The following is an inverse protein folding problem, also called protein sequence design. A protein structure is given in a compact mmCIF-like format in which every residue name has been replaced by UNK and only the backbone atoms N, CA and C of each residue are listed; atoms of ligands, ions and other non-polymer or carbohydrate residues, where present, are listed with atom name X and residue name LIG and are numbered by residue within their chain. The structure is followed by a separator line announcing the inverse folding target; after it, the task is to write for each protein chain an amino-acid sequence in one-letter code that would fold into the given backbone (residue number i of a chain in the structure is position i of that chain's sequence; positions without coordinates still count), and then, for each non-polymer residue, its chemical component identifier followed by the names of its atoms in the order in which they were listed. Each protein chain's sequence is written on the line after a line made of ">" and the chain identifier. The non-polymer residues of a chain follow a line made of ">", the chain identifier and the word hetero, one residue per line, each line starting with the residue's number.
data_IF_894656466553
#
_entry.id   IF_894656466553
#
_cell.length_a   1.000
_cell.length_b   1.000
_cell.length_c   1.000
_cell.angle_alpha   90.00
_cell.angle_beta   90.00
_cell.angle_gamma   90.00
#
_symmetry.space_group_name_H-M   'P 1'
#
loop_
_entity.id
_entity.type
_entity.pdbx_description
1 polymer ?
#
# COMPACT_ATOMS: atom_id res chain seq x y z
N UNK A 1 -2.70 -16.99 -0.63
CA UNK A 1 -1.58 -16.35 -0.91
C UNK A 1 -0.41 -17.11 -0.92
N UNK A 2 0.72 -16.66 -1.95
CA UNK A 2 1.65 -16.93 -2.79
C UNK A 2 3.10 -17.29 -1.52
N UNK A 3 2.89 -15.98 -0.94
CA UNK A 3 3.96 -15.93 0.82
C UNK A 3 3.33 -14.66 1.33
N UNK A 4 4.13 -14.83 2.30
CA UNK A 4 4.24 -13.75 3.74
C UNK A 4 5.06 -13.30 3.91
N UNK A 5 5.27 -11.87 3.90
CA UNK A 5 6.50 -11.03 4.21
C UNK A 5 6.34 -10.24 5.42
N UNK A 6 6.94 -10.35 6.35
CA UNK A 6 6.68 -9.10 7.62
C UNK A 6 8.07 -8.82 8.00
N UNK A 7 8.22 -7.76 9.29
CA UNK A 7 9.16 -7.20 9.74
C UNK A 7 9.00 -7.28 11.25
N UNK A 8 9.74 -7.77 12.02
CA UNK A 8 9.55 -7.79 13.38
C UNK A 8 10.15 -6.90 14.49
N UNK A 9 11.05 -5.74 13.73
CA UNK A 9 11.65 -4.59 14.13
C UNK A 9 10.74 -3.70 14.79
N UNK A 10 10.98 -3.13 15.71
CA UNK A 10 11.10 -1.59 15.96
C UNK A 10 11.28 -0.91 15.61
N UNK A 11 10.90 0.64 15.87
CA UNK A 11 11.08 1.88 14.96
C UNK A 11 13.09 1.86 15.40
N UNK A 12 13.15 1.71 16.68
CA UNK A 12 15.03 2.29 16.60
C UNK A 12 16.01 1.01 15.95
N UNK A 13 15.25 -0.23 15.76
CA UNK A 13 16.09 -1.16 14.96
C UNK A 13 16.96 -0.90 14.11
N UNK A 14 16.71 0.28 13.23
CA UNK A 14 17.19 0.71 11.95
C UNK A 14 17.05 -0.10 10.65
N UNK A 15 16.09 -1.32 11.04
CA UNK A 15 15.83 -1.81 10.00
C UNK A 15 15.70 -1.75 8.67
N UNK A 16 15.93 -2.13 7.56
CA UNK A 16 15.37 -1.51 6.21
C UNK A 16 13.91 -2.39 5.78
N UNK A 17 13.41 -3.27 6.48
CA UNK A 17 12.03 -3.77 5.95
C UNK A 17 10.69 -3.17 6.78
N UNK A 18 10.93 -2.49 7.79
CA UNK A 18 9.40 -1.85 8.29
C UNK A 18 9.03 -0.08 7.33
N UNK A 19 8.04 -0.57 7.15
CA UNK A 19 7.15 0.09 6.03
C UNK A 19 7.24 1.73 7.05
N UNK A 20 8.03 3.28 6.52
CA UNK A 20 7.76 2.88 4.70
C UNK A 20 8.62 2.97 3.95
N UNK A 21 9.81 1.97 4.61
CA UNK A 21 10.97 0.97 4.15
C UNK A 21 10.61 0.54 3.27
N UNK A 22 11.27 0.12 1.82
CA UNK A 22 10.59 -0.98 0.57
C UNK A 22 11.26 -2.30 1.02
N UNK A 23 12.16 -2.68 1.90
CA UNK A 23 12.79 -4.07 2.10
C UNK A 23 11.83 -5.15 1.66
N UNK A 24 10.75 -4.81 2.50
CA UNK A 24 10.03 -6.62 2.55
C UNK A 24 9.12 -6.46 1.14
N UNK A 25 9.09 -5.68 0.40
CA UNK A 25 8.52 -5.13 -0.97
C UNK A 25 9.32 -5.77 -1.87
N UNK A 26 10.46 -5.51 -1.45
CA UNK A 26 12.27 -5.38 -2.72
C UNK A 26 12.33 -7.15 -2.55
N UNK A 27 12.06 -7.89 -1.66
CA UNK A 27 12.65 -8.55 -1.06
C UNK A 27 11.73 -10.13 -1.89
N UNK A 28 10.21 -9.29 -1.68
CA UNK A 28 9.26 -10.10 -2.64
C UNK A 28 8.69 -10.65 -4.37
N UNK A 29 9.51 -8.30 -4.56
CA UNK A 29 9.62 -8.51 -5.94
C UNK A 29 11.06 -9.44 -6.29
N UNK A 30 11.65 -9.79 -5.73
CA UNK A 30 13.15 -10.10 -6.09
C UNK A 30 13.12 -11.98 -6.24
N UNK A 31 12.11 -12.36 -5.44
CA UNK A 31 11.97 -14.02 -4.73
C UNK A 31 10.97 -14.57 -5.59
N UNK A 32 9.93 -14.11 -6.27
CA UNK A 32 8.66 -14.05 -6.99
C UNK A 32 9.04 -13.17 -8.72
N UNK A 33 9.74 -12.64 -9.00
CA UNK A 33 10.32 -12.25 -10.28
C UNK A 33 8.82 -11.20 -10.43
N UNK A 34 8.53 -10.43 -9.32
CA UNK A 34 7.16 -9.59 -9.80
C UNK A 34 7.87 -7.88 -10.43
N UNK A 35 6.65 -7.92 -11.82
CA UNK A 35 7.07 -6.91 -12.00
C UNK A 35 6.16 -5.12 -11.33
N UNK A 36 7.05 -4.57 -10.31
CA UNK A 36 6.65 -3.46 -10.01
C UNK A 36 5.20 -2.34 -10.03
N UNK A 37 6.13 -2.53 -11.02
CA UNK A 37 5.78 -1.22 -12.49
C UNK A 37 3.88 -1.20 -12.89
N UNK A 38 3.58 -2.42 -12.39
CA UNK A 38 2.34 -3.01 -12.58
C UNK A 38 1.81 -3.75 -12.02
N UNK A 39 1.75 -3.44 -10.50
CA UNK A 39 1.35 -3.68 -9.45
C UNK A 39 1.06 -2.98 -8.13
N UNK A 40 -0.08 -3.59 -7.50
CA UNK A 40 -0.54 -2.38 -6.64
C UNK A 40 -0.47 -3.04 -5.24
N UNK A 41 -0.30 -1.81 -4.22
CA UNK A 41 0.05 -1.92 -2.83
C UNK A 41 -1.36 -1.41 -1.98
N UNK A 42 -2.08 -2.11 -1.72
CA UNK A 42 -3.57 -1.81 -0.58
C UNK A 42 -2.92 -1.73 0.66
N UNK A 43 -3.04 -0.91 1.37
CA UNK A 43 -2.61 -0.58 2.66
C UNK A 43 -3.67 0.43 3.61
N UNK A 44 -3.73 0.51 5.23
CA UNK A 44 -4.62 1.27 5.77
C UNK A 44 -3.58 2.29 6.54
N UNK A 45 -2.38 2.88 5.92
CA UNK A 45 -1.91 3.41 6.62
C UNK A 45 -1.16 4.75 6.33
N UNK A 46 -1.67 5.64 6.08
CA UNK A 46 -1.84 7.21 5.59
C UNK A 46 -0.17 7.10 5.81
N UNK A 47 0.56 7.20 7.24
CA UNK A 47 2.26 6.89 7.32
C UNK A 47 3.03 6.57 6.53
N UNK A 48 2.97 5.22 6.43
CA UNK A 48 3.24 3.83 6.16
C UNK A 48 3.36 3.47 5.23
N UNK A 49 2.30 2.94 4.41
CA UNK A 49 1.76 2.29 3.44
C UNK A 49 1.79 3.20 2.02
N UNK A 50 1.12 4.16 1.98
CA UNK A 50 1.49 4.97 0.84
C UNK A 50 2.75 5.82 0.59
N UNK A 51 3.69 6.30 1.57
CA UNK A 51 5.06 6.65 1.50
C UNK A 51 5.63 5.46 0.36
N UNK A 52 6.00 3.94 1.21
CA UNK A 52 6.50 2.88 0.32
C UNK A 52 5.76 2.74 -0.82
N UNK A 53 4.16 2.75 -0.95
CA UNK A 53 3.91 2.19 -2.65
C UNK A 53 4.31 3.49 -3.50
N UNK A 54 4.49 4.51 -3.17
CA UNK A 54 5.35 5.62 -3.88
C UNK A 54 6.76 5.55 -4.19
N UNK A 55 7.40 5.39 -3.07
CA UNK A 55 9.21 5.15 -3.33
C UNK A 55 9.30 4.05 -3.95
N UNK A 56 8.42 3.25 -4.48
CA UNK A 56 8.65 2.06 -5.83
C UNK A 56 7.75 1.96 -6.80
N UNK A 57 6.91 3.05 -7.32
CA UNK A 57 5.96 3.76 -7.91
C UNK A 57 5.03 2.62 -8.18
N UNK A 58 4.51 1.99 -7.05
CA UNK A 58 3.57 1.20 -7.09
C UNK A 58 2.19 1.73 -7.22
N UNK A 59 0.70 1.32 -7.93
CA UNK A 59 0.01 2.05 -7.98
C UNK A 59 -1.09 1.98 -6.36
N UNK A 60 -1.16 2.98 -5.76
CA UNK A 60 -1.68 2.88 -4.29
C UNK A 60 -3.11 3.06 -3.97
N UNK A 61 -3.78 1.95 -3.12
CA UNK A 61 -5.40 2.30 -2.83
C UNK A 61 -5.02 2.29 -1.07
N UNK A 62 -5.57 3.27 -0.64
CA UNK A 62 -5.97 3.28 0.38
C UNK A 62 -6.73 3.02 1.56
N UNK A 63 -7.15 1.94 2.43
CA UNK A 63 -8.42 1.38 2.86
C UNK A 63 -8.41 2.79 4.36
N UNK A 64 -9.11 3.91 4.79
CA UNK A 64 -8.66 4.44 5.82
C UNK A 64 -9.43 3.77 6.90
N UNK A 65 -9.02 4.02 7.80
CA UNK A 65 -9.06 3.68 9.41
C UNK A 65 -9.97 4.63 10.20
N UNK A 66 -10.80 4.16 11.00
CA UNK A 66 -11.83 4.96 11.70
C UNK A 66 -11.05 6.02 12.43
N UNK A 67 -10.00 6.06 12.62
CA UNK A 67 -8.98 6.99 13.24
C UNK A 67 -8.81 8.33 12.37
N UNK A 68 -8.64 7.73 11.11
CA UNK A 68 -8.07 9.05 10.12
C UNK A 68 -9.01 9.84 9.93
N UNK A 69 -8.64 11.25 10.18
CA UNK A 69 -9.12 12.40 9.86
C UNK A 69 -9.72 12.51 7.76
N UNK A 70 -10.46 13.13 7.63
CA UNK A 70 -10.29 14.07 6.45
C UNK A 70 -9.12 14.51 5.73
N UNK A 71 -8.86 15.14 6.21
CA UNK A 71 -7.36 15.96 5.97
C UNK A 71 -6.48 15.29 5.63
N UNK A 72 -6.22 13.97 6.67
CA UNK A 72 -5.05 13.10 6.57
C UNK A 72 -5.24 12.04 5.08
N UNK A 73 -6.25 11.91 5.38
CA UNK A 73 -6.75 10.62 3.73
C UNK A 73 -6.78 11.70 2.79
N UNK A 74 -7.18 12.92 2.62
CA UNK A 74 -7.02 13.89 1.23
C UNK A 74 -5.54 14.00 1.24
N UNK A 75 -4.91 14.32 2.24
CA UNK A 75 -3.13 14.73 2.20
C UNK A 75 -2.30 13.37 2.11
N UNK A 76 -3.17 12.07 2.28
CA UNK A 76 -2.20 11.07 1.77
C UNK A 76 -1.18 10.66 0.26
N UNK A 77 -1.85 11.20 -0.56
CA UNK A 77 -1.85 11.75 -2.04
C UNK A 77 -1.65 9.82 -2.64
N UNK A 78 -2.76 8.96 -2.35
CA UNK A 78 -2.68 7.89 -2.50
C UNK A 78 -3.73 7.89 -3.64
N UNK A 79 -3.26 6.92 -5.18
CA UNK A 79 -4.08 6.96 -6.27
C UNK A 79 -5.55 6.83 -5.93
N UNK A 80 -6.19 5.86 -5.08
CA UNK A 80 -7.28 5.35 -4.50
C UNK A 80 -7.56 5.65 -3.52
N UNK A 81 -8.94 5.65 -2.79
CA UNK A 81 -9.04 5.63 -1.41
C UNK A 81 -10.56 5.17 -1.37
N UNK A 82 -10.53 4.39 -0.98
CA UNK A 82 -11.81 3.23 -1.17
C UNK A 82 -12.11 2.56 0.41
N UNK A 83 -13.21 2.53 0.92
CA UNK A 83 -13.94 2.56 2.01
C UNK A 83 -13.52 0.67 2.63
N UNK A 84 -13.01 -0.55 1.56
CA UNK A 84 -13.00 -1.48 1.88
C UNK A 84 -12.30 -2.46 1.05
N UNK A 85 -11.74 -3.68 1.43
CA UNK A 85 -11.16 -4.41 0.31
C UNK A 85 -11.17 -5.04 -0.72
N UNK A 86 -12.69 -4.61 -0.85
CA UNK A 86 -13.76 -5.21 -1.88
C UNK A 86 -14.30 -4.19 -3.09
N UNK A 87 -13.67 -3.14 -2.74
CA UNK A 87 -13.64 -1.92 -3.50
C UNK A 87 -12.69 -1.90 -3.94
N UNK A 88 -11.70 -2.19 -3.36
CA UNK A 88 -10.12 -2.29 -3.85
C UNK A 88 -9.86 -2.73 -4.82
N UNK A 89 -10.65 -4.38 -4.60
CA UNK A 89 -10.55 -5.14 -6.12
C UNK A 89 -11.15 -5.01 -7.09
N UNK A 90 -12.87 -4.14 -7.24
CA UNK A 90 -13.13 -3.18 -8.56
C UNK A 90 -12.58 -2.49 -9.26
N UNK A 91 -11.63 -1.33 -8.61
CA UNK A 91 -10.92 -1.06 -9.10
C UNK A 91 -9.69 -1.40 -9.52
N UNK A 92 -9.07 -2.64 -8.97
CA UNK A 92 -7.70 -3.61 -9.56
C UNK A 92 -8.32 -4.41 -10.93
N UNK A 93 -9.74 -4.54 -10.71
CA UNK A 93 -10.36 -5.09 -11.93
C UNK A 93 -10.56 -4.29 -13.07
N UNK A 94 -10.75 -3.13 -12.90
CA UNK A 94 -11.04 -1.98 -13.99
C UNK A 94 -12.66 -1.92 -14.08
N UNK A 95 -13.72 -2.58 -12.90
CA UNK A 95 -14.87 -2.30 -12.80
C UNK A 95 -15.35 -0.78 -12.13
N UNK A 96 -15.10 -0.10 -12.90
CA UNK A 96 -14.71 1.29 -12.10
C UNK A 96 -16.47 2.04 -12.00
N UNK A 97 -16.97 1.77 -10.86
CA UNK A 97 -17.89 2.77 -10.57
C UNK A 97 -17.85 4.39 -10.43
N UNK A 98 -18.20 5.00 -11.63
CA UNK A 98 -17.73 6.13 -11.54
C UNK A 98 -18.25 7.06 -10.22
N UNK A 99 -17.70 8.14 -9.42
CA UNK A 99 -18.40 8.43 -8.33
C UNK A 99 -19.34 9.55 -8.95
N UNK A 100 -20.72 9.50 -8.49
CA UNK A 100 -21.93 10.42 -8.13
C UNK A 100 -21.44 11.17 -7.62
#
# INVERSE_FOLDING_TARGET
>A
WDAIYYCPHTKDDNCNCRKPKPGMVKAAAKAHNIDLSRSWFVGDSVLHDIPLAKSLGLKSILIPKRTDTPESVSESQADYVVPDLMSAVQIIKGNIFEKK
#
